data_IF_021601313783
#
_entry.id   IF_021601313783
#
_cell.length_a   1.000
_cell.length_b   1.000
_cell.length_c   1.000
_cell.angle_alpha   90.00
_cell.angle_beta   90.00
_cell.angle_gamma   90.00
#
_symmetry.space_group_name_H-M   'P 1'
#
loop_
_entity.id
_entity.type
_entity.pdbx_description
1 polymer ?
2 water ?
#
# COMPACT_ATOMS: atom_id res chain seq x y z
N UNK A 1 11.42 -19.59 -33.75
CA UNK A 1 11.73 -18.17 -33.39
C UNK A 1 10.66 -17.60 -32.52
N UNK A 2 11.05 -16.61 -31.72
CA UNK A 2 10.14 -15.86 -30.89
C UNK A 2 10.07 -14.41 -31.34
N UNK A 3 8.98 -13.75 -30.99
CA UNK A 3 8.82 -12.32 -31.17
C UNK A 3 8.23 -11.69 -29.95
N UNK A 4 8.64 -10.47 -29.66
CA UNK A 4 8.05 -9.73 -28.57
C UNK A 4 7.94 -8.27 -28.91
N UNK A 5 6.79 -7.67 -28.58
CA UNK A 5 6.57 -6.25 -28.80
C UNK A 5 7.22 -5.41 -27.73
N UNK A 6 7.55 -6.02 -26.59
CA UNK A 6 8.20 -5.29 -25.50
C UNK A 6 8.99 -6.24 -24.61
N UNK A 7 9.92 -5.70 -23.84
CA UNK A 7 10.60 -6.48 -22.81
C UNK A 7 10.65 -5.70 -21.53
N UNK A 8 10.01 -6.25 -20.51
CA UNK A 8 9.92 -5.60 -19.22
C UNK A 8 10.76 -6.40 -18.21
N UNK A 9 11.70 -5.71 -17.55
CA UNK A 9 12.68 -6.31 -16.67
C UNK A 9 12.26 -6.12 -15.22
N UNK A 10 12.09 -7.25 -14.53
CA UNK A 10 11.58 -7.30 -13.18
C UNK A 10 12.53 -8.02 -12.23
N UNK A 11 12.62 -7.48 -11.01
CA UNK A 11 13.23 -8.20 -9.91
C UNK A 11 12.09 -8.61 -9.01
N UNK A 12 11.91 -9.91 -8.82
CA UNK A 12 10.79 -10.36 -8.04
C UNK A 12 11.09 -10.19 -6.56
N UNK A 13 10.06 -10.00 -5.75
CA UNK A 13 10.26 -9.78 -4.31
C UNK A 13 8.96 -10.03 -3.53
N UNK A 14 9.09 -10.50 -2.28
CA UNK A 14 7.94 -10.57 -1.39
C UNK A 14 8.33 -10.07 -0.02
N UNK A 15 7.36 -9.47 0.67
CA UNK A 15 7.57 -8.96 2.03
C UNK A 15 6.66 -9.70 2.95
N UNK A 16 7.25 -10.46 3.87
CA UNK A 16 6.50 -11.21 4.85
C UNK A 16 5.35 -11.96 4.16
N UNK A 17 5.63 -12.58 3.03
CA UNK A 17 4.61 -13.36 2.34
C UNK A 17 3.65 -12.58 1.44
N UNK A 18 3.90 -11.30 1.20
CA UNK A 18 3.11 -10.55 0.22
C UNK A 18 4.00 -10.18 -0.97
N UNK A 19 3.62 -10.68 -2.14
CA UNK A 19 4.35 -10.39 -3.37
C UNK A 19 4.32 -8.90 -3.69
N UNK A 20 5.50 -8.37 -3.98
CA UNK A 20 5.66 -7.00 -4.43
C UNK A 20 6.79 -6.93 -5.45
N UNK A 21 6.56 -7.49 -6.63
CA UNK A 21 7.60 -7.51 -7.67
C UNK A 21 7.92 -6.08 -8.16
N UNK A 22 9.12 -5.87 -8.70
CA UNK A 22 9.57 -4.51 -8.99
C UNK A 22 10.08 -4.48 -10.44
N UNK A 23 9.47 -3.62 -11.24
CA UNK A 23 9.95 -3.32 -12.60
C UNK A 23 11.14 -2.36 -12.52
N UNK A 24 12.30 -2.82 -12.97
CA UNK A 24 13.54 -2.05 -12.88
C UNK A 24 13.99 -1.52 -14.26
N UNK A 25 13.37 -2.00 -15.33
CA UNK A 25 13.72 -1.55 -16.67
C UNK A 25 12.69 -1.93 -17.71
N UNK A 26 12.78 -1.26 -18.85
CA UNK A 26 11.97 -1.58 -20.01
C UNK A 26 10.69 -0.76 -20.09
N UNK A 27 10.45 0.07 -19.08
CA UNK A 27 9.25 0.91 -19.06
C UNK A 27 9.66 2.35 -18.82
N UNK A 28 9.45 3.18 -19.83
CA UNK A 28 9.65 4.61 -19.69
C UNK A 28 8.72 5.18 -18.62
N UNK A 29 9.15 6.26 -17.95
CA UNK A 29 8.22 6.83 -16.98
C UNK A 29 6.94 7.33 -17.68
N UNK A 30 5.78 7.06 -17.07
CA UNK A 30 4.50 7.51 -17.60
C UNK A 30 4.43 9.04 -17.72
N UNK A 31 3.59 9.52 -18.62
CA UNK A 31 3.33 10.97 -18.72
C UNK A 31 2.85 11.52 -17.39
N UNK A 32 3.21 12.77 -17.10
CA UNK A 32 2.74 13.43 -15.88
C UNK A 32 3.83 14.26 -15.26
N UNK A 33 3.44 15.37 -14.65
CA UNK A 33 4.37 16.33 -14.08
C UNK A 33 4.76 15.92 -12.65
N UNK A 34 3.94 15.05 -12.05
CA UNK A 34 4.20 14.60 -10.69
C UNK A 34 4.07 13.07 -10.65
N UNK A 35 4.62 12.42 -9.62
CA UNK A 35 4.46 10.97 -9.49
C UNK A 35 2.98 10.62 -9.30
N UNK A 36 2.26 11.49 -8.60
CA UNK A 36 0.80 11.33 -8.49
C UNK A 36 0.12 11.23 -9.88
N UNK A 37 0.37 12.22 -10.75
CA UNK A 37 -0.23 12.19 -12.10
C UNK A 37 0.21 10.95 -12.89
N UNK A 38 1.46 10.53 -12.71
CA UNK A 38 1.94 9.35 -13.42
C UNK A 38 1.17 8.09 -12.96
N UNK A 39 0.90 7.98 -11.66
CA UNK A 39 0.15 6.84 -11.14
C UNK A 39 -1.30 6.88 -11.70
N UNK A 40 -1.88 8.06 -11.85
CA UNK A 40 -3.26 8.24 -12.39
C UNK A 40 -3.30 7.77 -13.86
N UNK A 41 -2.24 8.04 -14.62
CA UNK A 41 -2.14 7.49 -15.97
C UNK A 41 -2.14 5.94 -15.93
N UNK A 42 -1.35 5.40 -15.03
CA UNK A 42 -1.19 3.95 -14.94
C UNK A 42 -2.57 3.35 -14.60
N UNK A 43 -3.31 3.98 -13.68
CA UNK A 43 -4.62 3.48 -13.24
C UNK A 43 -5.64 3.56 -14.37
N UNK A 44 -5.55 4.61 -15.18
CA UNK A 44 -6.58 4.88 -16.20
C UNK A 44 -6.32 4.06 -17.42
N UNK A 45 -5.05 3.98 -17.79
CA UNK A 45 -4.67 3.39 -19.07
C UNK A 45 -4.72 1.87 -19.03
N UNK A 46 -4.21 1.31 -17.93
CA UNK A 46 -4.34 -0.12 -17.61
C UNK A 46 -3.46 -1.08 -18.41
N UNK A 47 -2.80 -0.59 -19.45
CA UNK A 47 -1.99 -1.47 -20.27
C UNK A 47 -0.89 -2.18 -19.46
N UNK A 48 -0.09 -1.41 -18.74
CA UNK A 48 1.00 -1.97 -17.92
C UNK A 48 0.39 -2.87 -16.83
N UNK A 49 -0.61 -2.34 -16.12
CA UNK A 49 -1.27 -3.14 -15.05
C UNK A 49 -1.73 -4.50 -15.53
N UNK A 50 -2.47 -4.54 -16.64
CA UNK A 50 -3.05 -5.79 -17.08
C UNK A 50 -1.94 -6.73 -17.52
N UNK A 51 -0.93 -6.17 -18.15
CA UNK A 51 0.16 -6.98 -18.69
C UNK A 51 0.97 -7.69 -17.59
N UNK A 52 1.22 -7.00 -16.49
CA UNK A 52 2.04 -7.61 -15.42
C UNK A 52 1.21 -8.28 -14.32
N UNK A 53 -0.04 -7.86 -14.14
CA UNK A 53 -0.87 -8.42 -13.08
C UNK A 53 -1.68 -9.66 -13.48
N UNK A 54 -2.15 -9.71 -14.73
CA UNK A 54 -3.03 -10.79 -15.13
C UNK A 54 -2.22 -12.02 -15.58
N UNK A 55 -2.82 -13.19 -15.42
CA UNK A 55 -2.37 -14.37 -16.11
C UNK A 55 -2.27 -13.94 -17.59
N UNK A 56 -1.33 -14.55 -18.31
CA UNK A 56 -0.49 -15.68 -17.90
C UNK A 56 0.82 -15.27 -17.26
N UNK A 57 1.06 -13.98 -17.02
CA UNK A 57 2.34 -13.52 -16.46
C UNK A 57 2.26 -13.26 -14.95
N UNK A 58 1.09 -12.85 -14.49
CA UNK A 58 0.87 -12.54 -13.08
C UNK A 58 -0.09 -13.54 -12.48
N UNK A 59 -0.95 -13.06 -11.60
CA UNK A 59 -1.84 -13.92 -10.84
C UNK A 59 -2.60 -13.02 -9.90
N UNK A 60 -3.71 -13.52 -9.34
CA UNK A 60 -4.61 -12.70 -8.56
C UNK A 60 -3.96 -12.11 -7.33
N UNK A 61 -2.91 -12.73 -6.84
CA UNK A 61 -2.26 -12.19 -5.66
C UNK A 61 -1.02 -11.37 -5.94
N UNK A 62 -0.70 -11.16 -7.21
CA UNK A 62 0.50 -10.42 -7.53
C UNK A 62 0.29 -8.92 -7.34
N UNK A 63 1.28 -8.25 -6.76
CA UNK A 63 1.40 -6.79 -6.78
C UNK A 63 2.68 -6.51 -7.55
N UNK A 64 2.71 -5.40 -8.29
CA UNK A 64 3.86 -5.02 -9.05
C UNK A 64 4.10 -3.51 -8.88
N UNK A 65 5.35 -3.12 -8.73
CA UNK A 65 5.72 -1.74 -8.52
C UNK A 65 6.61 -1.26 -9.65
N UNK A 66 6.34 -0.06 -10.16
CA UNK A 66 7.14 0.46 -11.27
C UNK A 66 8.07 1.52 -10.72
N UNK A 67 9.39 1.32 -10.84
CA UNK A 67 10.29 2.40 -10.47
C UNK A 67 10.24 3.50 -11.51
N UNK A 68 10.20 4.75 -11.04
CA UNK A 68 10.29 5.90 -11.90
C UNK A 68 11.22 6.93 -11.27
N UNK A 69 11.68 7.87 -12.08
CA UNK A 69 12.56 8.89 -11.50
C UNK A 69 11.80 9.71 -10.48
N UNK A 70 12.51 10.16 -9.43
CA UNK A 70 11.89 11.02 -8.43
C UNK A 70 11.54 12.34 -9.10
N UNK A 71 10.39 12.92 -8.77
CA UNK A 71 10.06 14.27 -9.18
C UNK A 71 10.42 15.26 -8.09
N UNK A 72 10.26 14.86 -6.83
CA UNK A 72 10.68 15.68 -5.70
C UNK A 72 12.17 15.41 -5.49
N UNK A 73 12.99 16.46 -5.53
CA UNK A 73 14.45 16.30 -5.46
C UNK A 73 14.94 15.73 -4.13
N UNK A 74 14.11 15.75 -3.08
CA UNK A 74 14.47 15.15 -1.81
C UNK A 74 14.46 13.62 -1.91
N UNK A 75 13.80 13.08 -2.93
CA UNK A 75 13.72 11.63 -3.08
C UNK A 75 14.81 11.04 -3.98
N UNK A 76 15.23 9.82 -3.67
CA UNK A 76 16.21 9.12 -4.48
C UNK A 76 15.58 8.27 -5.59
N UNK A 77 14.31 7.93 -5.42
CA UNK A 77 13.62 7.12 -6.42
C UNK A 77 12.13 7.26 -6.19
N UNK A 78 11.38 7.21 -7.28
CA UNK A 78 9.94 7.21 -7.19
C UNK A 78 9.45 5.81 -7.53
N UNK A 79 8.20 5.53 -7.17
CA UNK A 79 7.60 4.26 -7.52
C UNK A 79 6.09 4.41 -7.58
N UNK A 80 5.50 3.59 -8.45
CA UNK A 80 4.03 3.51 -8.62
C UNK A 80 3.61 2.08 -8.26
N UNK A 81 2.63 1.97 -7.38
CA UNK A 81 2.19 0.68 -6.87
C UNK A 81 1.00 0.18 -7.66
N UNK A 82 1.11 -1.02 -8.20
CA UNK A 82 0.01 -1.65 -8.89
C UNK A 82 -0.45 -2.88 -8.13
N UNK A 83 -1.58 -2.74 -7.42
CA UNK A 83 -2.23 -3.87 -6.76
C UNK A 83 -3.34 -4.41 -7.62
N UNK A 84 -3.85 -5.63 -7.31
CA UNK A 84 -4.96 -6.19 -8.09
C UNK A 84 -6.16 -5.26 -8.16
N UNK A 85 -6.52 -4.64 -7.04
CA UNK A 85 -7.76 -3.90 -7.00
C UNK A 85 -7.62 -2.43 -7.39
N UNK A 86 -6.46 -1.85 -7.14
CA UNK A 86 -6.28 -0.43 -7.41
C UNK A 86 -4.83 -0.03 -7.51
N UNK A 87 -4.63 1.27 -7.70
CA UNK A 87 -3.28 1.83 -7.91
C UNK A 87 -3.16 2.89 -6.83
N UNK A 88 -2.76 2.47 -5.61
CA UNK A 88 -3.07 3.32 -4.46
C UNK A 88 -1.98 4.37 -4.18
N UNK A 89 -2.32 5.37 -3.38
CA UNK A 89 -1.31 6.38 -3.00
C UNK A 89 -0.11 5.81 -2.26
N UNK A 90 -0.31 4.80 -1.42
CA UNK A 90 0.80 4.13 -0.74
C UNK A 90 0.39 2.72 -0.38
N UNK A 91 1.37 1.91 -0.02
CA UNK A 91 1.18 0.54 0.37
C UNK A 91 2.38 0.12 1.22
N UNK A 92 2.12 -0.41 2.41
CA UNK A 92 3.22 -0.81 3.29
C UNK A 92 4.12 -1.87 2.69
N UNK A 93 3.54 -3.04 2.41
CA UNK A 93 4.29 -4.17 1.92
C UNK A 93 5.02 -3.86 0.62
N UNK A 94 4.36 -3.14 -0.29
CA UNK A 94 5.01 -2.79 -1.53
C UNK A 94 6.19 -1.80 -1.35
N UNK A 95 6.05 -0.85 -0.45
CA UNK A 95 7.15 0.08 -0.16
C UNK A 95 8.34 -0.67 0.46
N UNK A 96 8.03 -1.69 1.27
CA UNK A 96 9.08 -2.58 1.80
C UNK A 96 9.78 -3.38 0.67
N UNK A 97 9.03 -3.92 -0.29
CA UNK A 97 9.61 -4.62 -1.41
C UNK A 97 10.44 -3.70 -2.28
N UNK A 98 9.95 -2.50 -2.54
CA UNK A 98 10.65 -1.54 -3.39
C UNK A 98 12.00 -1.21 -2.73
N UNK A 99 11.96 -0.95 -1.44
CA UNK A 99 13.17 -0.63 -0.66
C UNK A 99 14.14 -1.79 -0.72
N UNK A 100 13.64 -3.00 -0.56
CA UNK A 100 14.49 -4.18 -0.54
C UNK A 100 15.15 -4.42 -1.91
N UNK A 101 14.38 -4.27 -2.96
CA UNK A 101 14.93 -4.45 -4.30
C UNK A 101 15.98 -3.38 -4.56
N UNK A 102 15.69 -2.15 -4.18
CA UNK A 102 16.65 -1.06 -4.43
C UNK A 102 18.00 -1.33 -3.75
N UNK A 103 17.94 -1.81 -2.50
CA UNK A 103 19.18 -2.06 -1.76
C UNK A 103 19.83 -3.43 -2.06
N UNK A 104 19.05 -4.51 -2.08
CA UNK A 104 19.62 -5.83 -2.26
C UNK A 104 20.19 -5.99 -3.67
N UNK A 105 19.54 -5.38 -4.66
CA UNK A 105 20.08 -5.50 -6.04
C UNK A 105 21.05 -4.39 -6.43
N UNK A 106 21.42 -3.53 -5.47
CA UNK A 106 22.53 -2.61 -5.65
C UNK A 106 22.23 -1.32 -6.40
N UNK A 107 20.95 -1.00 -6.58
CA UNK A 107 20.58 0.23 -7.24
C UNK A 107 20.93 1.43 -6.39
N UNK A 108 20.68 1.33 -5.08
CA UNK A 108 21.10 2.34 -4.12
C UNK A 108 22.18 1.72 -3.22
N UNK A 109 23.22 2.46 -2.94
CA UNK A 109 24.27 1.79 -2.17
C UNK A 109 23.87 1.49 -0.72
N UNK A 110 24.44 0.43 -0.16
CA UNK A 110 24.10 -0.05 1.17
C UNK A 110 25.16 0.36 2.16
N UNK A 111 24.72 0.94 3.27
CA UNK A 111 25.55 1.17 4.43
C UNK A 111 25.07 0.24 5.54
N UNK A 112 25.99 -0.18 6.40
CA UNK A 112 25.65 -1.01 7.54
C UNK A 112 26.15 -0.32 8.81
N UNK A 113 25.40 -0.47 9.93
CA UNK A 113 24.21 -1.33 10.14
C UNK A 113 22.91 -0.77 9.58
N UNK A 114 22.89 0.50 9.17
CA UNK A 114 21.65 1.14 8.73
C UNK A 114 21.85 1.98 7.49
N UNK A 115 20.96 1.79 6.53
CA UNK A 115 20.84 2.65 5.36
C UNK A 115 19.53 3.45 5.43
N UNK A 116 19.63 4.77 5.25
CA UNK A 116 18.45 5.62 5.15
C UNK A 116 18.23 6.08 3.71
N UNK A 117 16.97 6.04 3.28
CA UNK A 117 16.58 6.50 1.95
C UNK A 117 15.33 7.35 2.09
N UNK A 118 15.11 8.22 1.11
CA UNK A 118 13.84 8.89 0.94
C UNK A 118 13.28 8.47 -0.41
N UNK A 119 12.08 7.91 -0.41
CA UNK A 119 11.42 7.51 -1.67
C UNK A 119 10.18 8.34 -1.91
N UNK A 120 9.76 8.40 -3.16
CA UNK A 120 8.58 9.14 -3.51
C UNK A 120 7.51 8.19 -4.07
N UNK A 121 6.46 8.02 -3.28
CA UNK A 121 5.33 7.24 -3.68
C UNK A 121 4.31 8.18 -4.25
N UNK A 122 3.26 7.64 -4.88
CA UNK A 122 2.29 8.60 -5.41
C UNK A 122 1.68 9.50 -4.35
N UNK A 123 1.57 8.99 -3.13
CA UNK A 123 0.87 9.74 -2.11
C UNK A 123 1.76 10.68 -1.33
N UNK A 124 3.04 10.72 -1.68
CA UNK A 124 3.99 11.61 -1.04
C UNK A 124 5.30 10.93 -0.71
N UNK A 125 6.20 11.67 -0.08
CA UNK A 125 7.49 11.13 0.30
C UNK A 125 7.37 10.15 1.43
N UNK A 126 8.18 9.10 1.40
CA UNK A 126 8.29 8.21 2.56
C UNK A 126 9.76 8.11 2.98
N UNK A 127 10.00 8.09 4.28
CA UNK A 127 11.34 7.91 4.86
C UNK A 127 11.56 6.45 5.19
N UNK A 128 12.68 5.91 4.74
CA UNK A 128 12.97 4.50 4.88
C UNK A 128 14.25 4.35 5.70
N UNK A 129 14.26 3.43 6.64
CA UNK A 129 15.46 3.04 7.38
C UNK A 129 15.57 1.54 7.20
N UNK A 130 16.66 1.06 6.62
CA UNK A 130 16.86 -0.37 6.40
C UNK A 130 17.95 -0.87 7.33
N UNK A 131 17.64 -1.91 8.10
CA UNK A 131 18.68 -2.58 8.90
C UNK A 131 19.40 -3.53 7.94
N UNK A 132 20.69 -3.30 7.75
CA UNK A 132 21.47 -4.04 6.76
C UNK A 132 22.63 -4.74 7.42
N UNK A 133 22.85 -5.99 7.02
CA UNK A 133 23.86 -6.83 7.64
C UNK A 133 24.38 -7.82 6.63
N UNK A 134 25.71 -7.83 6.48
CA UNK A 134 26.37 -8.76 5.56
C UNK A 134 25.76 -8.73 4.18
N UNK A 135 25.50 -7.53 3.69
CA UNK A 135 25.04 -7.34 2.33
C UNK A 135 23.53 -7.40 2.15
N UNK A 136 22.80 -7.84 3.18
CA UNK A 136 21.36 -8.02 3.09
C UNK A 136 20.62 -6.88 3.77
N UNK A 137 19.63 -6.35 3.09
CA UNK A 137 18.65 -5.44 3.72
C UNK A 137 17.67 -6.34 4.45
N UNK A 138 17.94 -6.58 5.73
CA UNK A 138 17.20 -7.58 6.50
C UNK A 138 15.80 -7.13 6.88
N UNK A 139 15.69 -5.89 7.30
CA UNK A 139 14.41 -5.37 7.78
C UNK A 139 14.27 -3.91 7.39
N UNK A 140 13.11 -3.56 6.84
CA UNK A 140 12.82 -2.21 6.41
C UNK A 140 11.76 -1.59 7.31
N UNK A 141 12.01 -0.35 7.73
CA UNK A 141 11.03 0.46 8.45
C UNK A 141 10.70 1.69 7.63
N UNK A 142 9.41 1.85 7.34
CA UNK A 142 8.93 2.91 6.46
C UNK A 142 8.03 3.85 7.24
N UNK A 143 8.34 5.15 7.22
CA UNK A 143 7.40 6.17 7.70
C UNK A 143 6.39 6.40 6.58
N UNK A 144 5.20 5.90 6.81
CA UNK A 144 4.11 6.01 5.86
C UNK A 144 3.63 7.45 5.80
N UNK A 145 2.84 7.75 4.79
CA UNK A 145 2.23 9.07 4.65
C UNK A 145 1.33 9.33 5.85
N UNK A 146 1.06 10.60 6.11
CA UNK A 146 0.10 10.96 7.14
C UNK A 146 -1.20 10.18 7.01
N UNK A 147 -1.63 9.58 8.12
CA UNK A 147 -2.83 8.76 8.15
C UNK A 147 -3.82 9.32 9.20
N UNK A 148 -5.10 9.08 8.98
CA UNK A 148 -6.12 9.76 9.75
C UNK A 148 -7.48 9.07 9.68
N UNK A 149 -8.33 9.34 10.67
CA UNK A 149 -9.72 8.94 10.61
C UNK A 149 -10.53 10.08 10.00
N UNK A 150 -11.44 9.75 9.08
CA UNK A 150 -12.28 10.76 8.44
C UNK A 150 -13.59 10.84 9.24
N UNK A 151 -14.29 9.72 9.36
CA UNK A 151 -15.50 9.71 10.20
C UNK A 151 -15.39 8.68 11.29
N UNK A 152 -15.86 9.04 12.49
CA UNK A 152 -15.92 8.11 13.59
C UNK A 152 -17.36 7.89 14.00
N UNK A 153 -17.73 6.63 14.22
CA UNK A 153 -19.06 6.29 14.71
C UNK A 153 -20.16 6.84 13.83
N UNK A 154 -19.93 6.80 12.54
CA UNK A 154 -20.91 7.29 11.58
C UNK A 154 -21.96 6.21 11.38
N UNK A 155 -23.23 6.63 11.31
CA UNK A 155 -24.31 5.70 11.08
C UNK A 155 -24.40 5.44 9.59
N UNK A 156 -24.70 4.20 9.23
CA UNK A 156 -24.75 3.80 7.83
C UNK A 156 -25.86 2.78 7.62
N UNK A 157 -26.70 3.00 6.60
CA UNK A 157 -27.78 2.08 6.29
C UNK A 157 -27.31 1.00 5.30
N UNK A 158 -27.56 -0.25 5.65
CA UNK A 158 -27.09 -1.37 4.83
C UNK A 158 -28.19 -2.42 4.69
N UNK A 162 -29.16 -4.48 8.14
CA UNK A 162 -29.58 -3.81 9.36
C UNK A 162 -29.41 -2.31 9.26
N UNK A 163 -29.03 -1.69 10.38
CA UNK A 163 -28.49 -0.33 10.39
C UNK A 163 -27.31 -0.33 11.34
N UNK A 164 -26.15 0.11 10.87
CA UNK A 164 -24.91 -0.10 11.61
C UNK A 164 -24.05 1.15 11.86
N UNK A 165 -22.96 0.97 12.59
CA UNK A 165 -22.04 2.07 12.87
C UNK A 165 -20.66 1.75 12.31
N UNK A 166 -20.02 2.73 11.66
CA UNK A 166 -18.71 2.53 11.05
C UNK A 166 -17.76 3.71 11.28
N UNK A 167 -16.48 3.44 11.07
CA UNK A 167 -15.45 4.47 11.01
C UNK A 167 -14.91 4.46 9.61
N UNK A 168 -14.46 5.61 9.12
CA UNK A 168 -13.72 5.69 7.87
C UNK A 168 -12.34 6.28 8.12
N UNK A 169 -11.37 5.80 7.36
CA UNK A 169 -9.98 6.18 7.60
C UNK A 169 -9.09 5.96 6.37
N UNK A 170 -7.96 6.64 6.39
CA UNK A 170 -6.97 6.62 5.34
C UNK A 170 -5.60 6.29 5.92
N UNK A 171 -4.93 5.27 5.37
CA UNK A 171 -3.54 5.06 5.70
C UNK A 171 -2.63 4.76 4.52
N UNK A 172 -2.82 5.49 3.43
CA UNK A 172 -2.21 5.17 2.15
C UNK A 172 -3.22 4.62 1.16
N UNK A 173 -4.30 4.04 1.70
CA UNK A 173 -5.53 3.78 0.94
C UNK A 173 -6.69 4.00 1.92
N UNK A 174 -7.91 3.93 1.41
CA UNK A 174 -9.06 4.34 2.19
C UNK A 174 -9.92 3.15 2.55
N UNK A 175 -10.42 3.15 3.79
CA UNK A 175 -11.18 2.04 4.34
C UNK A 175 -12.45 2.51 5.09
N UNK A 176 -13.50 1.71 5.00
CA UNK A 176 -14.59 1.83 5.95
C UNK A 176 -14.33 0.66 6.92
N UNK A 177 -14.39 0.92 8.23
CA UNK A 177 -13.95 -0.08 9.22
C UNK A 177 -15.10 -0.43 10.13
N UNK A 178 -15.39 -1.73 10.28
CA UNK A 178 -16.59 -2.19 11.02
C UNK A 178 -16.24 -3.34 11.97
N UNK A 179 -16.78 -3.30 13.17
CA UNK A 179 -16.58 -4.36 14.13
C UNK A 179 -17.43 -5.56 13.69
N UNK A 180 -16.86 -6.77 13.75
CA UNK A 180 -17.55 -7.95 13.24
C UNK A 180 -18.78 -8.32 14.09
N UNK A 181 -18.60 -8.40 15.41
CA UNK A 181 -19.68 -8.81 16.31
C UNK A 181 -20.90 -7.91 16.13
N UNK A 182 -20.64 -6.61 15.97
CA UNK A 182 -21.74 -5.66 15.75
C UNK A 182 -22.53 -6.07 14.50
N UNK A 183 -22.02 -7.05 13.76
CA UNK A 183 -22.78 -7.70 12.69
C UNK A 183 -22.67 -9.26 12.73
N UNK A 184 -21.48 -9.81 12.51
CA UNK A 184 -21.27 -11.27 12.52
C UNK A 184 -19.92 -11.64 13.13
N UNK A 185 -19.28 -12.67 12.58
CA UNK A 185 -17.93 -13.02 13.02
C UNK A 185 -17.08 -13.47 11.84
N UNK A 194 -18.93 -14.75 2.52
CA UNK A 194 -19.81 -14.30 3.61
C UNK A 194 -19.40 -12.92 4.17
N UNK A 195 -18.18 -12.83 4.71
CA UNK A 195 -17.67 -11.56 5.19
C UNK A 195 -17.32 -10.72 3.99
N UNK A 196 -16.77 -11.38 2.98
CA UNK A 196 -16.35 -10.70 1.77
C UNK A 196 -17.59 -10.11 1.13
N UNK A 197 -18.69 -10.84 1.23
CA UNK A 197 -19.91 -10.41 0.58
C UNK A 197 -20.54 -9.23 1.31
N UNK A 198 -20.59 -9.31 2.63
CA UNK A 198 -21.08 -8.20 3.42
C UNK A 198 -20.15 -6.98 3.30
N UNK A 199 -18.86 -7.25 3.22
CA UNK A 199 -17.85 -6.19 3.17
C UNK A 199 -18.07 -5.26 2.00
N UNK A 200 -18.36 -5.81 0.83
CA UNK A 200 -18.47 -5.00 -0.36
C UNK A 200 -19.73 -4.13 -0.34
N UNK A 201 -20.83 -4.64 0.21
CA UNK A 201 -22.05 -3.84 0.26
C UNK A 201 -21.84 -2.67 1.21
N UNK A 202 -21.16 -2.95 2.33
CA UNK A 202 -20.82 -1.91 3.28
C UNK A 202 -19.95 -0.84 2.62
N UNK A 203 -18.91 -1.25 1.89
CA UNK A 203 -18.09 -0.29 1.14
C UNK A 203 -18.96 0.50 0.15
N UNK A 204 -19.83 -0.21 -0.56
CA UNK A 204 -20.74 0.43 -1.51
C UNK A 204 -21.56 1.51 -0.79
N UNK A 205 -22.17 1.11 0.33
CA UNK A 205 -23.01 2.01 1.09
C UNK A 205 -22.23 3.20 1.64
N UNK A 206 -21.00 2.95 2.11
CA UNK A 206 -20.20 4.01 2.68
C UNK A 206 -19.87 5.06 1.62
N UNK A 207 -19.52 4.61 0.41
CA UNK A 207 -19.27 5.53 -0.70
C UNK A 207 -20.51 6.37 -1.00
N UNK A 208 -21.68 5.74 -0.94
CA UNK A 208 -22.95 6.41 -1.23
C UNK A 208 -23.31 7.49 -0.21
N UNK A 209 -23.11 7.19 1.08
CA UNK A 209 -23.71 8.00 2.14
C UNK A 209 -22.73 8.87 2.93
N UNK A 210 -21.47 8.48 2.91
CA UNK A 210 -20.42 9.18 3.65
C UNK A 210 -19.39 9.76 2.71
N UNK A 211 -19.02 8.98 1.71
CA UNK A 211 -17.97 9.37 0.79
C UNK A 211 -16.64 9.38 1.51
N UNK A 212 -15.63 9.92 0.85
CA UNK A 212 -14.34 10.17 1.50
C UNK A 212 -13.60 11.19 0.66
N UNK A 213 -12.97 12.16 1.30
CA UNK A 213 -12.15 13.12 0.55
C UNK A 213 -10.88 13.39 1.32
N UNK A 214 -9.75 13.16 0.66
CA UNK A 214 -8.47 13.41 1.29
C UNK A 214 -8.21 14.92 1.19
N UNK A 215 -7.77 15.54 2.30
CA UNK A 215 -7.59 17.00 2.40
C UNK A 215 -6.56 17.59 1.43
N UNK A 216 -5.41 16.95 1.25
CA UNK A 216 -4.43 17.40 0.26
C UNK A 216 -4.09 16.44 -0.89
N UNK A 217 -4.88 15.38 -1.09
CA UNK A 217 -4.66 14.52 -2.26
C UNK A 217 -6.00 14.21 -2.94
N UNK A 218 -5.97 13.89 -4.23
CA UNK A 218 -7.19 13.69 -4.99
C UNK A 218 -7.65 12.21 -4.93
N UNK A 219 -7.81 11.72 -3.71
CA UNK A 219 -8.34 10.38 -3.46
C UNK A 219 -9.71 10.59 -2.79
N UNK A 220 -10.77 10.42 -3.58
CA UNK A 220 -12.09 10.85 -3.16
C UNK A 220 -13.14 9.73 -3.12
N UNK A 221 -12.69 8.52 -2.75
CA UNK A 221 -13.60 7.39 -2.56
C UNK A 221 -13.01 6.44 -1.54
N UNK A 222 -13.83 5.48 -1.09
CA UNK A 222 -13.41 4.49 -0.12
C UNK A 222 -13.14 3.19 -0.88
N UNK A 223 -11.92 2.68 -0.80
CA UNK A 223 -11.56 1.53 -1.63
C UNK A 223 -12.08 0.22 -1.07
N UNK A 224 -11.92 0.00 0.24
CA UNK A 224 -12.23 -1.31 0.83
C UNK A 224 -12.93 -1.22 2.19
N UNK A 225 -13.42 -2.36 2.63
CA UNK A 225 -14.00 -2.48 3.97
C UNK A 225 -13.09 -3.37 4.83
N UNK A 226 -12.73 -2.88 6.00
CA UNK A 226 -11.98 -3.65 6.97
C UNK A 226 -12.93 -4.08 8.07
N UNK A 227 -12.99 -5.39 8.33
CA UNK A 227 -13.85 -5.93 9.36
C UNK A 227 -12.93 -6.39 10.46
N UNK A 228 -13.22 -5.99 11.69
CA UNK A 228 -12.28 -6.18 12.77
C UNK A 228 -12.91 -6.87 13.96
N UNK A 229 -12.04 -7.37 14.84
CA UNK A 229 -12.44 -7.78 16.18
C UNK A 229 -11.62 -6.92 17.14
N UNK A 230 -12.09 -6.81 18.40
CA UNK A 230 -11.46 -5.90 19.36
C UNK A 230 -9.99 -6.21 19.56
N UNK A 231 -9.17 -5.17 19.67
CA UNK A 231 -7.77 -5.37 19.98
C UNK A 231 -7.59 -5.95 21.38
N UNK A 232 -6.48 -6.67 21.54
CA UNK A 232 -6.01 -7.07 22.86
C UNK A 232 -4.71 -6.32 23.16
N UNK A 233 -4.53 -5.92 24.40
CA UNK A 233 -3.35 -5.16 24.81
C UNK A 233 -2.39 -5.95 25.70
N UNK A 234 -1.11 -5.90 25.37
CA UNK A 234 -0.08 -6.47 26.23
C UNK A 234 1.03 -5.41 26.35
N UNK A 235 1.05 -4.68 27.45
CA UNK A 235 1.96 -3.57 27.62
C UNK A 235 1.70 -2.49 26.57
N UNK A 236 2.70 -2.20 25.74
CA UNK A 236 2.53 -1.18 24.73
C UNK A 236 2.35 -1.77 23.33
N UNK A 237 2.03 -3.05 23.28
CA UNK A 237 1.72 -3.73 22.03
C UNK A 237 0.23 -4.08 21.98
N UNK A 238 -0.43 -3.61 20.92
CA UNK A 238 -1.80 -3.99 20.63
C UNK A 238 -1.83 -5.03 19.51
N UNK A 239 -2.67 -6.05 19.65
CA UNK A 239 -2.85 -7.05 18.62
C UNK A 239 -4.31 -7.06 18.19
N UNK A 240 -4.56 -7.01 16.89
CA UNK A 240 -5.93 -6.98 16.40
C UNK A 240 -6.17 -7.90 15.22
N UNK A 241 -7.22 -8.71 15.30
CA UNK A 241 -7.61 -9.54 14.17
C UNK A 241 -8.48 -8.73 13.24
N UNK A 242 -8.25 -8.89 11.94
CA UNK A 242 -9.01 -8.16 10.95
C UNK A 242 -8.93 -8.85 9.60
N UNK A 243 -9.84 -8.47 8.72
CA UNK A 243 -9.71 -8.88 7.34
C UNK A 243 -10.30 -7.80 6.45
N UNK A 244 -9.93 -7.85 5.17
CA UNK A 244 -10.33 -6.81 4.24
C UNK A 244 -11.10 -7.43 3.09
N UNK A 245 -12.29 -6.87 2.81
CA UNK A 245 -13.15 -7.32 1.72
C UNK A 245 -12.95 -6.47 0.46
N UNK A 246 -12.68 -7.12 -0.66
CA UNK A 246 -12.42 -6.44 -1.93
C UNK A 246 -13.38 -6.89 -3.04
N UNK A 256 -1.90 -6.11 6.71
CA UNK A 256 -1.93 -5.12 5.63
C UNK A 256 -1.52 -3.74 6.15
N UNK A 257 -0.48 -3.16 5.52
CA UNK A 257 0.18 -1.97 6.02
C UNK A 257 -0.65 -0.70 5.96
N UNK A 258 -1.46 -0.53 4.93
CA UNK A 258 -2.33 0.64 4.86
C UNK A 258 -3.52 0.39 5.73
N UNK A 259 -3.95 -0.88 5.79
CA UNK A 259 -4.98 -1.32 6.70
C UNK A 259 -4.57 -1.00 8.13
N UNK A 260 -3.34 -1.33 8.51
CA UNK A 260 -2.93 -1.15 9.89
C UNK A 260 -2.76 0.33 10.13
N UNK A 261 -2.28 1.08 9.15
CA UNK A 261 -2.10 2.51 9.34
C UNK A 261 -3.47 3.16 9.55
N UNK A 262 -4.43 2.81 8.71
CA UNK A 262 -5.77 3.34 8.86
C UNK A 262 -6.36 2.93 10.22
N UNK A 263 -6.19 1.67 10.59
CA UNK A 263 -6.79 1.22 11.85
C UNK A 263 -6.14 1.94 13.03
N UNK A 264 -4.82 2.06 13.01
CA UNK A 264 -4.11 2.79 14.07
C UNK A 264 -4.66 4.21 14.20
N UNK A 265 -4.96 4.86 13.08
CA UNK A 265 -5.50 6.22 13.12
C UNK A 265 -6.86 6.26 13.84
N UNK A 266 -7.70 5.25 13.61
CA UNK A 266 -8.97 5.17 14.32
C UNK A 266 -8.79 4.86 15.80
N UNK A 267 -7.88 3.92 16.11
CA UNK A 267 -7.69 3.52 17.51
C UNK A 267 -7.19 4.73 18.26
N UNK A 268 -6.30 5.48 17.63
CA UNK A 268 -5.74 6.66 18.28
C UNK A 268 -6.83 7.71 18.48
N UNK A 269 -7.67 7.89 17.47
CA UNK A 269 -8.75 8.85 17.56
C UNK A 269 -9.72 8.53 18.69
N UNK A 270 -9.94 7.24 18.96
CA UNK A 270 -10.88 6.80 19.97
C UNK A 270 -10.21 6.59 21.35
N UNK A 271 -8.92 6.84 21.40
CA UNK A 271 -8.14 6.77 22.63
C UNK A 271 -7.66 5.39 23.05
N UNK A 272 -7.75 4.41 22.15
CA UNK A 272 -7.38 3.03 22.52
C UNK A 272 -5.92 2.74 22.20
N UNK A 273 -5.26 3.66 21.49
CA UNK A 273 -3.83 3.58 21.19
C UNK A 273 -3.17 4.93 21.43
N UNK A 274 -1.99 4.93 22.04
CA UNK A 274 -1.26 6.17 22.32
C UNK A 274 0.02 6.24 21.48
N UNK A 275 0.56 7.44 21.35
CA UNK A 275 1.82 7.64 20.65
C UNK A 275 2.90 6.74 21.24
N UNK A 276 3.75 6.16 20.39
CA UNK A 276 4.85 5.34 20.84
C UNK A 276 4.49 3.87 20.90
N UNK A 277 3.20 3.56 20.84
CA UNK A 277 2.76 2.17 20.90
C UNK A 277 2.84 1.44 19.57
N UNK A 278 2.79 0.12 19.64
CA UNK A 278 2.86 -0.72 18.47
C UNK A 278 1.56 -1.47 18.27
N UNK A 279 1.33 -1.81 17.01
CA UNK A 279 0.16 -2.55 16.59
C UNK A 279 0.62 -3.70 15.70
N UNK A 280 0.09 -4.88 15.98
CA UNK A 280 0.38 -6.10 15.22
C UNK A 280 -0.94 -6.65 14.69
N UNK A 281 -1.04 -6.77 13.36
CA UNK A 281 -2.27 -7.19 12.71
C UNK A 281 -2.31 -8.68 12.43
N UNK A 290 5.11 -5.36 11.49
CA UNK A 290 4.81 -4.53 12.65
C UNK A 290 4.45 -3.11 12.27
N UNK A 291 3.55 -2.50 13.03
CA UNK A 291 3.26 -1.09 12.87
C UNK A 291 3.44 -0.32 14.18
N UNK A 292 3.84 0.94 14.08
CA UNK A 292 4.15 1.75 15.25
C UNK A 292 3.56 3.13 15.04
N UNK A 293 2.93 3.65 16.05
CA UNK A 293 2.38 4.99 15.98
C UNK A 293 3.49 5.91 16.46
N UNK A 294 4.23 6.49 15.52
CA UNK A 294 5.44 7.22 15.89
C UNK A 294 5.17 8.60 16.46
N UNK A 295 4.25 9.33 15.84
CA UNK A 295 3.88 10.63 16.36
C UNK A 295 2.56 11.14 15.78
N UNK A 296 2.06 12.22 16.36
CA UNK A 296 0.86 12.88 15.84
C UNK A 296 1.25 14.00 14.89
N UNK A 297 0.29 14.43 14.09
CA UNK A 297 0.50 15.45 13.05
C UNK A 297 -0.82 16.16 12.87
N UNK A 298 -0.80 17.25 12.12
CA UNK A 298 -2.03 17.89 11.69
C UNK A 298 -2.10 17.76 10.18
N UNK A 299 -3.28 17.44 9.68
CA UNK A 299 -3.47 17.29 8.24
C UNK A 299 -4.85 17.84 7.91
N UNK A 300 -4.93 18.69 6.89
CA UNK A 300 -6.09 19.53 6.71
C UNK A 300 -6.05 20.47 7.89
N UNK A 301 -7.02 20.35 8.79
CA UNK A 301 -6.94 21.06 10.04
C UNK A 301 -7.07 20.09 11.19
N UNK A 302 -7.01 18.79 10.88
CA UNK A 302 -7.43 17.76 11.82
C UNK A 302 -6.32 16.80 12.17
N UNK A 303 -6.46 16.12 13.30
CA UNK A 303 -5.40 15.23 13.76
C UNK A 303 -5.16 14.06 12.81
N UNK A 304 -3.90 13.67 12.74
CA UNK A 304 -3.45 12.57 11.92
C UNK A 304 -2.34 11.89 12.72
N UNK A 305 -1.84 10.76 12.24
CA UNK A 305 -0.73 10.10 12.87
C UNK A 305 0.34 9.85 11.79
N UNK A 306 1.59 9.64 12.23
CA UNK A 306 2.67 9.18 11.37
C UNK A 306 3.00 7.74 11.72
N UNK A 307 2.55 6.80 10.87
CA UNK A 307 2.79 5.39 11.15
C UNK A 307 4.16 4.97 10.65
N UNK A 308 4.83 4.08 11.38
CA UNK A 308 6.01 3.42 10.86
C UNK A 308 5.67 1.97 10.69
N UNK A 309 5.82 1.46 9.47
CA UNK A 309 5.46 0.09 9.12
C UNK A 309 6.77 -0.63 8.91
N UNK A 310 6.91 -1.87 9.38
CA UNK A 310 8.21 -2.53 9.22
C UNK A 310 8.02 -3.98 8.92
N UNK A 311 8.95 -4.54 8.16
CA UNK A 311 8.86 -5.93 7.74
C UNK A 311 10.14 -6.35 7.03
N UNK A 312 10.27 -7.64 6.77
CA UNK A 312 11.41 -8.20 6.06
C UNK A 312 10.93 -8.59 4.67
N UNK A 313 11.84 -8.51 3.70
CA UNK A 313 11.56 -8.96 2.34
C UNK A 313 12.74 -9.75 1.74
N UNK A 314 12.45 -10.48 0.65
CA UNK A 314 13.44 -11.32 -0.03
C UNK A 314 13.18 -11.28 -1.52
N UNK A 315 14.23 -11.06 -2.29
CA UNK A 315 14.21 -11.20 -3.75
C UNK A 315 13.98 -12.65 -4.16
N UNK A 316 13.11 -12.84 -5.16
CA UNK A 316 12.69 -14.16 -5.54
C UNK A 316 13.16 -14.49 -6.94
N UNK A 317 13.85 -13.56 -7.59
CA UNK A 317 14.34 -13.81 -8.94
C UNK A 317 14.33 -12.60 -9.84
N UNK A 318 14.64 -12.85 -11.12
CA UNK A 318 14.64 -11.83 -12.17
C UNK A 318 13.78 -12.37 -13.34
N UNK A 319 13.18 -11.49 -14.11
CA UNK A 319 12.44 -11.92 -15.26
C UNK A 319 12.41 -10.88 -16.35
N UNK A 320 12.18 -11.37 -17.57
CA UNK A 320 12.06 -10.51 -18.74
C UNK A 320 10.69 -10.88 -19.36
N UNK A 321 9.70 -10.02 -19.17
CA UNK A 321 8.37 -10.31 -19.69
C UNK A 321 8.28 -9.90 -21.14
N UNK A 322 7.59 -10.72 -21.93
CA UNK A 322 7.45 -10.53 -23.36
C UNK A 322 6.01 -10.74 -23.84
N UNK A 323 5.72 -10.23 -25.04
CA UNK A 323 4.40 -10.37 -25.64
C UNK A 323 4.57 -10.64 -27.10
N UNK A 324 4.18 -11.84 -27.54
CA UNK A 324 4.18 -12.15 -28.97
C UNK A 324 3.09 -11.31 -29.61
N UNK A 325 3.38 -10.73 -30.81
CA UNK A 325 2.43 -9.91 -31.56
C UNK A 325 1.17 -10.66 -31.96
N UNK A 326 1.22 -11.99 -32.00
CA UNK A 326 0.05 -12.78 -32.39
C UNK A 326 -0.72 -13.31 -31.21
N UNK A 327 -0.25 -13.07 -30.00
CA UNK A 327 -0.92 -13.54 -28.81
C UNK A 327 -2.25 -12.83 -28.73
N UNK A 328 -3.36 -13.59 -28.68
CA UNK A 328 -4.68 -12.94 -28.72
C UNK A 328 -5.08 -12.43 -27.35
N UNK A 329 -4.23 -12.62 -26.36
CA UNK A 329 -4.51 -12.04 -25.05
C UNK A 329 -3.45 -11.00 -24.63
N UNK A 330 -3.32 -9.93 -25.42
CA UNK A 330 -2.30 -8.92 -25.11
C UNK A 330 -2.45 -8.33 -23.70
N UNK A 331 -3.67 -8.26 -23.17
CA UNK A 331 -3.92 -7.74 -21.84
C UNK A 331 -4.08 -8.86 -20.81
N UNK A 332 -3.68 -10.07 -21.21
CA UNK A 332 -3.83 -11.23 -20.37
C UNK A 332 -5.28 -11.56 -20.15
N UNK A 333 -5.56 -12.28 -19.07
CA UNK A 333 -6.94 -12.60 -18.73
C UNK A 333 -7.06 -12.81 -17.22
#
# INVERSE_FOLDING_TARGET
>A
SMRSTKVIHIVGCHAEGEVGDVIVGGVAPPPGKTVWEQSRFIASDETLRNFVLNEPRGGVFRHVNLLVPPKDPRAQMGFIIMEPADTPPMSGSNSICVSTVLLDSGIIPMQEPVTRMVLEAPGGLIEVEAECRNGKAERISVRNVPSFADRLNASLEVEGLGTITVDTAYGGDSFVIVDAASIGMKIEPGQARELAEIGVKITKAANEQLGFRHPEKDWNHISFCQITEPVTRDGDILTGVNTVAIRPAKLDRSPTGTGCSARMAVLHAKGQMKVGERFIGKSVLGTEFHCRLDKTLELGGKPAISPIISGRAWVTGTSQLMLDPSDPFPSGYRLSDTWPNMPE
#
